data_IF_393268354027
#
_entry.id   IF_393268354027
#
_cell.length_a   1.000
_cell.length_b   1.000
_cell.length_c   1.000
_cell.angle_alpha   90.00
_cell.angle_beta   90.00
_cell.angle_gamma   90.00
#
_symmetry.space_group_name_H-M   'P 1'
#
loop_
_entity.id
_entity.type
_entity.pdbx_description
1 polymer ?
2 non-polymer ?
3 non-polymer ?
4 water ?
#
# COMPACT_ATOMS: atom_id res chain seq x y z
N UNK A 29 21.63 -16.03 -15.11
CA UNK A 29 21.94 -16.13 -13.70
C UNK A 29 21.15 -15.13 -12.84
N UNK A 30 21.52 -15.03 -11.57
CA UNK A 30 20.78 -14.21 -10.60
C UNK A 30 20.94 -12.70 -10.85
N UNK A 31 19.82 -12.02 -11.08
CA UNK A 31 19.81 -10.58 -11.33
C UNK A 31 20.18 -9.79 -10.08
N UNK A 32 20.60 -8.54 -10.25
CA UNK A 32 21.01 -7.72 -9.11
C UNK A 32 19.86 -7.58 -8.14
N UNK A 33 20.13 -7.60 -6.84
CA UNK A 33 19.12 -7.31 -5.85
C UNK A 33 19.79 -6.63 -4.66
N UNK A 34 19.05 -5.80 -3.91
CA UNK A 34 19.65 -5.13 -2.74
C UNK A 34 20.10 -6.10 -1.66
N UNK A 35 21.25 -5.83 -1.04
CA UNK A 35 21.78 -6.68 0.04
C UNK A 35 21.67 -5.96 1.38
N UNK A 36 21.45 -4.66 1.32
CA UNK A 36 21.19 -3.91 2.55
C UNK A 36 20.18 -2.79 2.28
N UNK A 37 19.70 -2.16 3.33
CA UNK A 37 18.59 -1.22 3.16
C UNK A 37 19.02 0.00 2.33
N UNK A 38 20.28 0.39 2.43
CA UNK A 38 20.71 1.55 1.63
C UNK A 38 20.84 1.19 0.15
N UNK A 39 20.93 -0.10 -0.18
CA UNK A 39 20.99 -0.49 -1.59
C UNK A 39 19.76 -0.10 -2.37
N UNK A 40 18.65 0.14 -1.67
CA UNK A 40 17.45 0.57 -2.34
C UNK A 40 17.62 1.96 -3.00
N UNK A 41 18.68 2.68 -2.62
CA UNK A 41 19.02 3.95 -3.32
C UNK A 41 19.21 3.70 -4.82
N UNK A 42 19.60 2.47 -5.16
CA UNK A 42 20.00 2.16 -6.54
C UNK A 42 18.84 1.65 -7.40
N UNK A 43 17.68 1.47 -6.82
CA UNK A 43 16.58 1.00 -7.62
C UNK A 43 15.33 1.81 -7.43
N UNK A 44 15.25 2.53 -6.32
CA UNK A 44 14.04 3.27 -6.00
C UNK A 44 13.84 4.49 -6.91
N UNK A 45 14.89 4.89 -7.64
CA UNK A 45 14.79 6.01 -8.59
C UNK A 45 14.50 5.58 -10.03
N UNK A 46 14.49 4.26 -10.25
CA UNK A 46 14.19 3.70 -11.56
C UNK A 46 12.69 3.68 -11.82
N UNK A 47 12.13 4.82 -12.19
CA UNK A 47 10.70 4.94 -12.41
C UNK A 47 10.34 4.91 -13.89
N UNK A 54 2.79 12.88 -15.71
CA UNK A 54 1.36 12.63 -15.77
C UNK A 54 0.89 12.34 -17.19
N UNK A 55 -0.36 11.86 -17.29
CA UNK A 55 -1.01 11.61 -18.57
C UNK A 55 -2.19 12.55 -18.79
N UNK A 56 -2.71 12.58 -20.02
CA UNK A 56 -3.74 13.53 -20.41
C UNK A 56 -5.15 13.19 -19.90
N UNK A 57 -5.42 11.89 -19.73
CA UNK A 57 -6.68 11.41 -19.17
C UNK A 57 -6.82 11.68 -17.67
N UNK A 58 -5.68 11.89 -17.01
CA UNK A 58 -5.64 12.15 -15.57
C UNK A 58 -6.37 13.44 -15.22
N UNK A 59 -7.13 13.42 -14.11
CA UNK A 59 -7.68 14.68 -13.64
C UNK A 59 -6.50 15.50 -13.17
N UNK A 60 -6.42 16.76 -13.53
CA UNK A 60 -5.26 17.51 -13.13
C UNK A 60 -4.21 17.70 -14.20
N UNK A 61 -4.22 16.89 -15.27
CA UNK A 61 -3.35 17.20 -16.41
C UNK A 61 -3.50 18.66 -16.82
N UNK A 62 -4.75 19.11 -16.78
CA UNK A 62 -5.16 20.45 -17.14
C UNK A 62 -4.66 21.53 -16.18
N UNK A 63 -4.18 21.08 -15.02
CA UNK A 63 -3.81 22.00 -13.94
C UNK A 63 -2.32 22.24 -13.88
N UNK A 64 -1.96 23.47 -14.15
CA UNK A 64 -0.57 23.87 -14.16
C UNK A 64 0.04 23.90 -12.76
N UNK A 65 -0.75 24.31 -11.79
CA UNK A 65 -0.30 24.35 -10.42
C UNK A 65 -0.09 22.91 -9.89
N UNK A 66 -1.06 22.04 -10.17
CA UNK A 66 -0.95 20.64 -9.81
C UNK A 66 0.26 19.99 -10.52
N UNK A 67 0.47 20.37 -11.76
CA UNK A 67 1.66 19.98 -12.51
C UNK A 67 2.94 20.27 -11.71
N UNK A 68 3.13 21.53 -11.32
CA UNK A 68 4.35 21.91 -10.61
C UNK A 68 4.47 21.23 -9.27
N UNK A 69 3.33 21.03 -8.63
CA UNK A 69 3.30 20.38 -7.33
C UNK A 69 3.79 18.93 -7.41
N UNK A 70 3.31 18.21 -8.42
CA UNK A 70 3.67 16.83 -8.58
C UNK A 70 5.13 16.74 -8.88
N UNK A 71 5.64 17.71 -9.63
CA UNK A 71 7.05 17.72 -9.94
C UNK A 71 7.83 17.89 -8.64
N UNK A 72 7.30 18.75 -7.78
CA UNK A 72 7.92 19.01 -6.50
C UNK A 72 7.97 17.74 -5.66
N UNK A 73 6.87 16.97 -5.64
CA UNK A 73 6.89 15.75 -4.86
C UNK A 73 7.84 14.72 -5.45
N UNK A 74 7.82 14.57 -6.76
CA UNK A 74 8.71 13.64 -7.43
C UNK A 74 10.19 13.94 -7.15
N UNK A 75 10.54 15.23 -7.13
CA UNK A 75 11.91 15.66 -6.91
C UNK A 75 12.34 15.33 -5.49
N UNK A 76 11.45 15.51 -4.53
CA UNK A 76 11.74 15.16 -3.14
C UNK A 76 12.10 13.68 -3.04
N UNK A 77 11.36 12.85 -3.77
CA UNK A 77 11.62 11.40 -3.72
C UNK A 77 12.92 11.08 -4.41
N UNK A 78 13.14 11.70 -5.58
CA UNK A 78 14.37 11.43 -6.35
C UNK A 78 15.62 11.77 -5.58
N UNK A 79 15.59 12.84 -4.81
CA UNK A 79 16.79 13.28 -4.09
C UNK A 79 16.91 12.70 -2.67
N UNK A 80 15.90 11.96 -2.24
CA UNK A 80 15.98 11.26 -0.97
C UNK A 80 17.01 10.14 -1.06
N UNK A 81 17.87 10.04 -0.05
CA UNK A 81 18.78 8.92 0.08
C UNK A 81 18.52 8.29 1.44
N UNK A 82 18.68 6.97 1.53
CA UNK A 82 18.47 6.29 2.79
C UNK A 82 19.34 6.90 3.89
N UNK A 83 18.77 7.08 5.09
CA UNK A 83 19.45 7.74 6.19
C UNK A 83 18.92 9.18 6.34
N UNK A 84 18.37 9.74 5.27
CA UNK A 84 17.77 11.09 5.31
C UNK A 84 16.50 11.06 6.14
N UNK A 85 16.21 12.15 6.87
CA UNK A 85 14.83 12.36 7.35
C UNK A 85 13.96 12.57 6.11
N UNK A 86 12.74 12.04 6.07
CA UNK A 86 11.89 12.25 4.90
C UNK A 86 11.42 13.70 4.96
N UNK A 87 11.65 14.49 3.88
CA UNK A 87 11.30 15.91 3.92
C UNK A 87 9.86 16.17 4.33
N UNK A 88 9.67 17.01 5.33
CA UNK A 88 8.33 17.37 5.77
C UNK A 88 7.72 18.35 4.78
N UNK A 89 6.44 18.16 4.52
CA UNK A 89 5.77 18.93 3.48
C UNK A 89 4.70 19.80 4.09
N UNK A 90 4.67 21.07 3.70
CA UNK A 90 3.54 21.90 4.09
C UNK A 90 2.45 21.69 3.07
N UNK A 91 1.43 20.89 3.38
CA UNK A 91 0.35 20.67 2.43
C UNK A 91 -0.55 21.89 2.33
N UNK A 92 -1.12 22.12 1.15
CA UNK A 92 -1.96 23.29 0.94
C UNK A 92 -3.33 23.05 1.51
N UNK A 93 -4.12 24.12 1.66
CA UNK A 93 -5.47 23.98 2.19
C UNK A 93 -6.34 23.14 1.28
N UNK A 94 -6.13 23.24 -0.03
CA UNK A 94 -6.87 22.42 -0.98
C UNK A 94 -6.53 20.91 -0.78
N UNK A 95 -5.26 20.66 -0.56
CA UNK A 95 -4.79 19.30 -0.35
C UNK A 95 -5.34 18.73 0.94
N UNK A 96 -5.38 19.54 2.00
CA UNK A 96 -5.89 19.07 3.27
C UNK A 96 -7.39 18.80 3.20
N UNK A 97 -8.09 19.65 2.44
CA UNK A 97 -9.52 19.48 2.26
C UNK A 97 -9.84 18.18 1.53
N UNK A 98 -9.05 17.87 0.51
CA UNK A 98 -9.22 16.65 -0.25
C UNK A 98 -9.02 15.44 0.66
N UNK A 99 -7.93 15.46 1.42
CA UNK A 99 -7.66 14.43 2.41
C UNK A 99 -8.85 14.29 3.39
N UNK A 100 -9.29 15.41 3.95
CA UNK A 100 -10.40 15.41 4.89
C UNK A 100 -11.67 14.78 4.34
N UNK A 101 -11.95 15.08 3.08
CA UNK A 101 -13.16 14.54 2.45
C UNK A 101 -13.08 13.01 2.32
N UNK A 102 -11.95 12.49 1.84
CA UNK A 102 -11.72 11.04 1.75
C UNK A 102 -11.70 10.40 3.14
N UNK A 103 -10.91 10.98 4.03
CA UNK A 103 -10.78 10.55 5.43
C UNK A 103 -12.13 10.43 6.14
N UNK A 104 -12.92 11.49 6.12
CA UNK A 104 -14.25 11.45 6.73
C UNK A 104 -15.14 10.32 6.24
N UNK A 105 -15.29 10.17 4.93
CA UNK A 105 -16.20 9.15 4.41
C UNK A 105 -15.70 7.73 4.71
N UNK A 106 -14.40 7.50 4.51
CA UNK A 106 -13.81 6.20 4.77
C UNK A 106 -13.97 5.80 6.23
N UNK A 107 -13.78 6.75 7.15
CA UNK A 107 -13.88 6.44 8.58
C UNK A 107 -15.28 6.00 9.02
N UNK A 108 -16.31 6.37 8.25
CA UNK A 108 -17.66 5.90 8.56
C UNK A 108 -17.81 4.42 8.28
N UNK A 109 -16.96 3.88 7.40
CA UNK A 109 -17.08 2.50 6.93
C UNK A 109 -16.15 1.53 7.66
N UNK A 110 -15.01 2.02 8.12
CA UNK A 110 -14.02 1.14 8.77
C UNK A 110 -14.59 0.27 9.92
N UNK A 111 -15.41 0.83 10.85
CA UNK A 111 -15.89 -0.04 11.94
C UNK A 111 -16.63 -1.28 11.48
N UNK A 112 -17.32 -1.19 10.36
CA UNK A 112 -18.10 -2.32 9.87
C UNK A 112 -17.42 -3.11 8.74
N UNK A 113 -16.31 -2.59 8.23
CA UNK A 113 -15.65 -3.18 7.05
C UNK A 113 -14.22 -3.66 7.25
N UNK A 114 -13.44 -2.93 8.03
CA UNK A 114 -12.03 -3.23 8.19
C UNK A 114 -11.77 -4.40 9.16
N UNK A 115 -10.68 -5.14 8.97
CA UNK A 115 -10.30 -6.21 9.86
C UNK A 115 -9.92 -5.66 11.22
N UNK A 116 -9.90 -6.52 12.23
CA UNK A 116 -9.72 -6.05 13.61
C UNK A 116 -8.36 -5.38 13.79
N UNK A 117 -7.33 -5.89 13.10
CA UNK A 117 -5.99 -5.33 13.23
C UNK A 117 -5.95 -3.91 12.73
N UNK A 118 -6.64 -3.64 11.62
CA UNK A 118 -6.73 -2.31 11.08
C UNK A 118 -7.33 -1.36 12.10
N UNK A 119 -8.46 -1.78 12.68
CA UNK A 119 -9.17 -0.95 13.62
C UNK A 119 -8.38 -0.68 14.90
N UNK A 120 -7.51 -1.62 15.25
CA UNK A 120 -6.69 -1.53 16.45
C UNK A 120 -5.59 -0.50 16.28
N UNK A 121 -5.03 -0.45 15.09
CA UNK A 121 -3.87 0.43 14.89
C UNK A 121 -4.23 1.84 14.49
N UNK A 122 -5.38 2.00 13.84
CA UNK A 122 -5.77 3.30 13.31
C UNK A 122 -5.87 4.38 14.40
N UNK A 123 -6.41 4.07 15.60
CA UNK A 123 -6.41 5.15 16.59
C UNK A 123 -5.03 5.53 17.13
N UNK A 124 -4.09 4.58 17.13
CA UNK A 124 -2.72 4.85 17.54
C UNK A 124 -2.07 5.85 16.61
N UNK A 125 -2.37 5.73 15.31
CA UNK A 125 -1.86 6.65 14.30
C UNK A 125 -2.47 8.02 14.47
N UNK A 126 -3.75 8.02 14.83
CA UNK A 126 -4.37 9.27 15.13
C UNK A 126 -3.62 9.96 16.26
N UNK A 127 -3.31 9.23 17.32
CA UNK A 127 -2.65 9.84 18.47
C UNK A 127 -1.21 10.26 18.19
N UNK A 128 -0.46 9.40 17.50
CA UNK A 128 0.97 9.65 17.40
C UNK A 128 1.43 10.27 16.07
N UNK A 129 0.60 10.23 15.03
CA UNK A 129 1.06 10.76 13.74
C UNK A 129 0.16 11.87 13.19
N UNK A 130 -0.81 12.33 13.97
CA UNK A 130 -1.66 13.45 13.60
C UNK A 130 -2.62 13.14 12.47
N UNK A 131 -3.13 11.91 12.44
CA UNK A 131 -4.23 11.57 11.54
C UNK A 131 -5.48 12.31 12.01
N UNK A 132 -5.87 13.33 11.27
CA UNK A 132 -7.06 14.10 11.55
C UNK A 132 -7.66 14.52 10.25
N UNK A 133 -8.94 14.85 10.25
CA UNK A 133 -9.59 15.31 9.04
C UNK A 133 -8.90 16.60 8.57
N UNK A 134 -8.38 17.39 9.48
CA UNK A 134 -7.81 18.67 9.10
C UNK A 134 -6.27 18.65 9.06
N UNK A 135 -5.69 17.46 8.99
CA UNK A 135 -4.24 17.33 8.96
C UNK A 135 -3.76 16.08 8.23
N UNK A 136 -2.88 16.27 7.25
CA UNK A 136 -2.22 15.17 6.56
C UNK A 136 -0.93 14.79 7.30
N UNK A 137 -0.86 13.54 7.77
CA UNK A 137 0.30 13.04 8.50
C UNK A 137 1.58 13.19 7.66
N UNK A 138 2.71 13.41 8.31
CA UNK A 138 4.00 13.48 7.62
C UNK A 138 4.61 12.09 7.53
N UNK A 139 5.16 11.76 6.37
CA UNK A 139 5.76 10.45 6.15
C UNK A 139 6.86 10.19 7.15
N UNK A 140 7.59 11.22 7.58
CA UNK A 140 8.66 11.00 8.53
C UNK A 140 8.14 10.52 9.89
N UNK A 141 7.04 11.10 10.37
CA UNK A 141 6.41 10.71 11.62
C UNK A 141 5.88 9.29 11.51
N UNK A 142 5.19 9.03 10.41
CA UNK A 142 4.63 7.72 10.17
C UNK A 142 5.78 6.72 10.11
N UNK A 143 6.88 7.06 9.43
CA UNK A 143 8.00 6.15 9.36
C UNK A 143 8.58 5.85 10.76
N UNK A 144 8.74 6.86 11.60
CA UNK A 144 9.23 6.68 12.97
C UNK A 144 8.28 5.84 13.82
N UNK A 145 6.97 6.11 13.67
CA UNK A 145 5.98 5.28 14.36
C UNK A 145 6.14 3.81 13.98
N UNK A 146 6.17 3.50 12.69
CA UNK A 146 6.26 2.12 12.24
C UNK A 146 7.57 1.46 12.65
N UNK A 147 8.67 2.22 12.67
CA UNK A 147 9.99 1.70 13.00
C UNK A 147 9.95 1.14 14.40
N UNK A 148 9.32 1.87 15.33
CA UNK A 148 9.32 1.34 16.68
C UNK A 148 8.30 0.19 16.85
N UNK A 149 7.20 0.21 16.11
CA UNK A 149 6.20 -0.86 16.14
C UNK A 149 6.57 -2.20 15.47
N UNK A 150 7.17 -2.19 14.28
CA UNK A 150 7.45 -3.42 13.57
C UNK A 150 8.79 -3.40 12.82
N UNK A 151 9.50 -2.28 12.89
CA UNK A 151 10.74 -2.14 12.14
C UNK A 151 10.46 -1.70 10.71
N UNK A 152 9.19 -1.56 10.33
CA UNK A 152 8.89 -1.04 9.00
C UNK A 152 9.27 0.43 8.93
N UNK A 153 9.58 0.91 7.73
CA UNK A 153 9.94 2.31 7.52
C UNK A 153 9.39 2.72 6.18
N UNK A 154 9.33 4.03 5.96
CA UNK A 154 8.84 4.56 4.70
C UNK A 154 10.01 5.13 3.87
N UNK A 155 9.92 4.98 2.55
CA UNK A 155 10.80 5.63 1.62
C UNK A 155 9.92 6.31 0.56
N UNK A 156 10.04 7.65 0.38
CA UNK A 156 9.22 8.28 -0.64
C UNK A 156 9.60 7.80 -2.00
N UNK A 157 8.65 7.53 -2.88
CA UNK A 157 9.02 7.06 -4.20
C UNK A 157 8.44 8.04 -5.24
N UNK A 158 9.20 8.34 -6.28
CA UNK A 158 8.75 9.34 -7.23
C UNK A 158 7.56 8.83 -8.04
N UNK A 159 7.62 7.56 -8.44
CA UNK A 159 6.50 6.99 -9.17
C UNK A 159 6.59 5.47 -9.21
N UNK A 160 5.94 4.89 -10.20
CA UNK A 160 5.84 3.45 -10.36
C UNK A 160 7.21 2.80 -10.60
N UNK A 161 7.53 1.80 -9.76
CA UNK A 161 8.75 1.01 -9.90
C UNK A 161 8.42 -0.32 -10.54
N UNK A 162 9.43 -1.00 -11.06
CA UNK A 162 9.23 -2.37 -11.51
C UNK A 162 8.77 -3.23 -10.31
N UNK A 163 8.01 -4.30 -10.58
CA UNK A 163 7.59 -5.21 -9.51
C UNK A 163 8.76 -5.66 -8.66
N UNK A 164 9.88 -5.89 -9.32
CA UNK A 164 11.03 -6.42 -8.62
C UNK A 164 11.57 -5.41 -7.62
N UNK A 165 11.72 -4.18 -8.06
CA UNK A 165 12.30 -3.16 -7.22
C UNK A 165 11.34 -2.84 -6.10
N UNK A 166 10.07 -2.69 -6.43
CA UNK A 166 9.10 -2.38 -5.39
C UNK A 166 9.05 -3.47 -4.30
N UNK A 167 8.99 -4.73 -4.71
CA UNK A 167 8.94 -5.82 -3.76
C UNK A 167 10.25 -5.94 -2.99
N UNK A 168 11.38 -5.56 -3.60
CA UNK A 168 12.65 -5.70 -2.91
C UNK A 168 12.71 -4.84 -1.65
N UNK A 169 12.04 -3.68 -1.65
CA UNK A 169 12.03 -2.86 -0.46
C UNK A 169 11.47 -3.59 0.76
N UNK A 170 10.43 -4.36 0.54
CA UNK A 170 9.75 -5.06 1.63
C UNK A 170 10.71 -6.00 2.36
N UNK A 171 11.73 -6.48 1.66
CA UNK A 171 12.70 -7.41 2.26
C UNK A 171 13.42 -6.70 3.43
N UNK A 172 13.50 -5.38 3.37
CA UNK A 172 14.16 -4.63 4.43
C UNK A 172 13.11 -3.88 5.23
N UNK A 173 11.87 -4.35 5.12
CA UNK A 173 10.71 -3.69 5.75
C UNK A 173 10.67 -2.22 5.34
N UNK A 174 10.82 -1.99 4.04
CA UNK A 174 10.71 -0.65 3.50
C UNK A 174 9.50 -0.63 2.59
N UNK A 175 8.59 0.26 2.89
CA UNK A 175 7.45 0.47 2.04
C UNK A 175 7.72 1.70 1.15
N UNK A 176 7.81 1.49 -0.15
CA UNK A 176 7.91 2.59 -1.10
C UNK A 176 6.56 3.31 -1.17
N UNK A 177 6.56 4.60 -0.87
CA UNK A 177 5.35 5.29 -0.54
C UNK A 177 5.23 6.64 -1.27
N UNK A 178 4.11 6.87 -1.93
CA UNK A 178 3.89 8.16 -2.60
C UNK A 178 3.55 9.22 -1.57
N UNK A 179 3.98 10.45 -1.86
CA UNK A 179 3.85 11.58 -0.95
C UNK A 179 2.85 12.63 -1.48
N UNK A 180 2.49 12.54 -2.75
CA UNK A 180 1.60 13.53 -3.35
C UNK A 180 0.14 13.24 -3.03
N UNK A 181 -0.72 14.22 -3.26
CA UNK A 181 -2.16 14.08 -3.03
C UNK A 181 -2.90 14.06 -4.36
N UNK A 182 -3.99 13.29 -4.43
CA UNK A 182 -4.84 13.27 -5.60
C UNK A 182 -5.37 14.66 -5.90
N UNK A 183 -5.82 14.87 -7.13
CA UNK A 183 -6.35 16.16 -7.53
C UNK A 183 -7.65 16.45 -6.80
N UNK A 184 -7.83 17.71 -6.44
CA UNK A 184 -8.96 18.07 -5.59
C UNK A 184 -10.30 17.99 -6.32
N UNK A 185 -10.27 17.97 -7.64
CA UNK A 185 -11.48 17.93 -8.44
C UNK A 185 -12.30 16.68 -8.16
N UNK A 186 -11.62 15.56 -8.01
CA UNK A 186 -12.29 14.28 -7.71
C UNK A 186 -11.63 13.59 -6.53
N UNK A 187 -12.07 13.91 -5.30
CA UNK A 187 -11.50 13.35 -4.08
C UNK A 187 -11.72 11.86 -3.96
N UNK A 188 -12.69 11.33 -4.69
CA UNK A 188 -13.07 9.95 -4.48
C UNK A 188 -12.49 9.01 -5.51
N UNK A 189 -11.87 9.54 -6.55
CA UNK A 189 -11.14 8.67 -7.45
C UNK A 189 -9.72 9.08 -7.71
N UNK A 190 -8.82 8.12 -7.62
CA UNK A 190 -7.43 8.34 -8.01
C UNK A 190 -6.97 7.21 -8.96
N UNK A 191 -6.38 7.60 -10.11
CA UNK A 191 -5.90 6.67 -11.13
C UNK A 191 -4.67 5.92 -10.66
N UNK A 192 -4.20 6.27 -9.46
CA UNK A 192 -2.91 5.84 -8.95
C UNK A 192 -2.88 5.89 -7.43
N UNK A 193 -1.96 5.15 -6.82
CA UNK A 193 -1.76 5.33 -5.39
C UNK A 193 -1.33 6.76 -5.07
N UNK A 194 -2.07 7.49 -4.24
CA UNK A 194 -1.53 8.77 -3.76
C UNK A 194 -1.25 8.60 -2.28
N UNK A 195 -0.82 9.67 -1.64
CA UNK A 195 -0.47 9.56 -0.23
C UNK A 195 -1.71 9.13 0.60
N UNK A 196 -2.90 9.63 0.26
CA UNK A 196 -4.13 9.28 1.00
C UNK A 196 -4.29 7.75 1.06
N UNK A 197 -4.15 7.07 -0.10
CA UNK A 197 -4.14 5.59 -0.19
C UNK A 197 -3.05 4.97 0.68
N UNK A 198 -1.85 5.54 0.67
CA UNK A 198 -0.75 4.95 1.45
C UNK A 198 -1.01 5.04 2.94
N UNK A 199 -1.46 6.22 3.37
CA UNK A 199 -1.60 6.52 4.77
C UNK A 199 -2.81 5.88 5.40
N UNK A 200 -3.92 5.82 4.66
CA UNK A 200 -5.19 5.23 5.15
C UNK A 200 -5.30 3.75 4.82
N UNK A 201 -4.70 3.37 3.72
CA UNK A 201 -4.83 1.98 3.29
C UNK A 201 -3.74 1.06 3.79
N UNK A 202 -2.48 1.47 3.63
CA UNK A 202 -1.34 0.59 3.92
C UNK A 202 -0.83 0.66 5.36
N UNK A 203 -0.63 1.88 5.84
CA UNK A 203 0.10 2.11 7.08
C UNK A 203 -0.46 1.38 8.31
N UNK A 204 -1.80 1.43 8.57
CA UNK A 204 -2.30 0.78 9.77
C UNK A 204 -1.93 -0.70 9.87
N UNK A 205 -1.85 -1.41 8.76
CA UNK A 205 -1.49 -2.83 8.87
C UNK A 205 0.01 -3.05 8.97
N UNK A 206 0.79 -2.13 8.38
CA UNK A 206 2.24 -2.25 8.51
C UNK A 206 2.63 -2.08 9.97
N UNK A 207 1.73 -1.52 10.77
CA UNK A 207 2.02 -1.37 12.20
C UNK A 207 1.75 -2.65 12.94
N UNK A 208 1.20 -3.62 12.23
CA UNK A 208 0.86 -4.91 12.84
C UNK A 208 1.92 -5.98 12.59
N UNK A 209 2.62 -6.46 13.65
CA UNK A 209 3.69 -7.47 13.55
C UNK A 209 3.44 -8.64 12.59
N UNK A 210 2.28 -9.29 12.70
CA UNK A 210 1.95 -10.44 11.85
C UNK A 210 1.85 -10.02 10.40
N UNK A 211 1.24 -8.87 10.15
CA UNK A 211 1.14 -8.39 8.77
C UNK A 211 2.52 -8.01 8.22
N UNK A 212 3.34 -7.40 9.06
CA UNK A 212 4.66 -6.95 8.64
C UNK A 212 5.55 -8.15 8.29
N UNK A 213 5.42 -9.20 9.06
CA UNK A 213 6.18 -10.42 8.80
C UNK A 213 5.78 -11.01 7.45
N UNK A 214 4.47 -11.11 7.23
CA UNK A 214 3.92 -11.56 5.95
C UNK A 214 4.47 -10.73 4.80
N UNK A 215 4.45 -9.41 4.97
CA UNK A 215 4.88 -8.53 3.90
C UNK A 215 6.37 -8.68 3.60
N UNK A 216 7.18 -8.69 4.65
CA UNK A 216 8.62 -8.81 4.47
C UNK A 216 8.97 -10.14 3.77
N UNK A 217 8.23 -11.19 4.08
CA UNK A 217 8.52 -12.49 3.50
C UNK A 217 8.23 -12.54 2.01
N UNK A 218 7.28 -11.73 1.56
CA UNK A 218 7.04 -11.57 0.14
C UNK A 218 8.28 -10.95 -0.49
N UNK A 219 8.80 -9.91 0.14
CA UNK A 219 9.99 -9.21 -0.38
C UNK A 219 11.21 -10.10 -0.40
N UNK A 220 11.43 -10.83 0.70
CA UNK A 220 12.53 -11.75 0.82
C UNK A 220 12.45 -12.83 -0.25
N UNK A 221 11.27 -13.36 -0.51
CA UNK A 221 11.11 -14.39 -1.51
C UNK A 221 11.41 -13.85 -2.90
N UNK A 222 11.17 -12.57 -3.11
CA UNK A 222 11.39 -11.97 -4.43
C UNK A 222 12.85 -11.72 -4.78
N UNK A 223 13.70 -11.58 -3.76
CA UNK A 223 15.06 -11.09 -3.95
C UNK A 223 15.83 -11.99 -4.90
N UNK A 224 16.17 -11.47 -6.06
CA UNK A 224 16.95 -12.22 -7.03
C UNK A 224 16.23 -13.40 -7.64
N UNK A 225 14.92 -13.43 -7.49
CA UNK A 225 14.10 -14.49 -8.05
C UNK A 225 13.91 -14.28 -9.56
N UNK A 226 13.40 -15.31 -10.21
CA UNK A 226 13.16 -15.27 -11.65
C UNK A 226 12.07 -14.26 -11.98
N UNK A 227 12.01 -13.89 -13.25
CA UNK A 227 10.98 -12.97 -13.70
C UNK A 227 9.60 -13.54 -13.41
N UNK A 228 9.45 -14.83 -13.66
CA UNK A 228 8.18 -15.48 -13.45
C UNK A 228 7.78 -15.47 -11.98
N UNK A 229 8.71 -15.84 -11.10
CA UNK A 229 8.46 -15.85 -9.66
C UNK A 229 8.05 -14.46 -9.15
N UNK A 230 8.75 -13.43 -9.63
CA UNK A 230 8.42 -12.08 -9.24
C UNK A 230 6.98 -11.73 -9.64
N UNK A 231 6.55 -12.12 -10.84
CA UNK A 231 5.21 -11.80 -11.25
C UNK A 231 4.23 -12.58 -10.41
N UNK A 232 4.59 -13.79 -10.03
CA UNK A 232 3.68 -14.59 -9.21
C UNK A 232 3.55 -13.99 -7.81
N UNK A 233 4.68 -13.60 -7.22
CA UNK A 233 4.68 -12.96 -5.90
C UNK A 233 3.97 -11.61 -5.94
N UNK A 234 4.19 -10.86 -7.02
CA UNK A 234 3.49 -9.56 -7.18
C UNK A 234 1.99 -9.77 -7.18
N UNK A 235 1.51 -10.82 -7.84
CA UNK A 235 0.09 -11.09 -7.89
C UNK A 235 -0.46 -11.53 -6.53
N UNK A 236 0.31 -12.34 -5.81
CA UNK A 236 -0.13 -12.71 -4.47
C UNK A 236 -0.18 -11.49 -3.58
N UNK A 237 0.82 -10.62 -3.68
CA UNK A 237 0.81 -9.37 -2.93
C UNK A 237 -0.42 -8.55 -3.27
N UNK A 238 -0.79 -8.56 -4.54
CA UNK A 238 -1.89 -7.76 -4.98
C UNK A 238 -3.20 -8.24 -4.33
N UNK A 239 -3.42 -9.54 -4.26
CA UNK A 239 -4.68 -10.06 -3.74
C UNK A 239 -4.64 -10.36 -2.27
N UNK A 240 -3.64 -9.79 -1.61
CA UNK A 240 -3.59 -9.78 -0.16
C UNK A 240 -3.40 -8.35 0.33
N UNK A 241 -2.17 -7.85 0.23
CA UNK A 241 -1.82 -6.51 0.71
C UNK A 241 -2.67 -5.44 0.07
N UNK A 242 -3.01 -5.59 -1.20
CA UNK A 242 -3.77 -4.51 -1.84
C UNK A 242 -5.30 -4.74 -1.86
N UNK A 243 -5.76 -5.98 -2.05
CA UNK A 243 -7.21 -6.25 -2.18
C UNK A 243 -7.66 -7.46 -1.41
N UNK A 244 -6.93 -7.80 -0.34
CA UNK A 244 -7.25 -8.99 0.41
C UNK A 244 -8.45 -8.83 1.32
N UNK A 245 -9.18 -9.91 1.50
CA UNK A 245 -10.20 -10.01 2.52
C UNK A 245 -9.75 -11.05 3.52
N UNK A 246 -10.25 -10.98 4.73
CA UNK A 246 -10.02 -12.05 5.68
C UNK A 246 -11.31 -12.39 6.42
N UNK A 247 -11.35 -13.59 7.00
CA UNK A 247 -12.49 -14.04 7.78
C UNK A 247 -12.13 -13.97 9.24
N UNK A 248 -12.89 -13.19 9.99
CA UNK A 248 -12.66 -13.02 11.42
C UNK A 248 -13.96 -13.21 12.19
N UNK A 249 -13.99 -14.21 13.08
CA UNK A 249 -15.22 -14.55 13.81
C UNK A 249 -16.38 -14.79 12.85
N UNK A 250 -16.15 -15.62 11.83
CA UNK A 250 -17.19 -15.96 10.87
C UNK A 250 -17.55 -14.87 9.86
N UNK A 251 -17.05 -13.66 10.08
CA UNK A 251 -17.38 -12.54 9.20
C UNK A 251 -16.25 -12.21 8.24
N UNK A 252 -16.61 -11.81 7.02
CA UNK A 252 -15.64 -11.32 6.06
C UNK A 252 -15.27 -9.89 6.42
N UNK A 253 -13.98 -9.57 6.43
CA UNK A 253 -13.52 -8.21 6.69
C UNK A 253 -12.46 -7.80 5.66
N UNK A 254 -12.11 -6.53 5.65
CA UNK A 254 -11.18 -6.05 4.64
C UNK A 254 -9.83 -5.74 5.24
N UNK A 255 -8.77 -6.20 4.58
CA UNK A 255 -7.46 -5.69 4.99
C UNK A 255 -6.62 -5.14 3.81
N UNK A 256 -7.14 -5.28 2.59
CA UNK A 256 -6.44 -4.82 1.41
C UNK A 256 -6.42 -3.30 1.32
N UNK A 257 -5.25 -2.71 1.10
CA UNK A 257 -5.07 -1.27 1.10
C UNK A 257 -5.89 -0.55 0.04
N UNK A 258 -5.99 -1.15 -1.14
CA UNK A 258 -6.74 -0.59 -2.26
C UNK A 258 -8.22 -0.52 -1.98
N UNK A 259 -8.71 -1.45 -1.15
CA UNK A 259 -10.11 -1.39 -0.72
C UNK A 259 -10.27 -0.33 0.36
N UNK A 260 -9.35 -0.31 1.32
CA UNK A 260 -9.45 0.56 2.49
C UNK A 260 -9.32 2.05 2.17
N UNK A 261 -8.90 2.38 0.96
CA UNK A 261 -8.83 3.80 0.54
C UNK A 261 -9.80 4.08 -0.60
N UNK A 262 -10.66 3.12 -0.92
CA UNK A 262 -11.65 3.28 -1.99
C UNK A 262 -13.06 3.07 -1.51
N UNK A 263 -13.78 4.18 -1.29
CA UNK A 263 -15.12 4.12 -0.71
C UNK A 263 -16.04 3.18 -1.50
N UNK A 264 -16.05 3.26 -2.82
CA UNK A 264 -16.95 2.41 -3.62
C UNK A 264 -16.62 0.93 -3.46
N UNK A 265 -15.39 0.58 -3.76
CA UNK A 265 -15.05 -0.83 -3.79
C UNK A 265 -15.01 -1.44 -2.39
N UNK A 266 -14.79 -0.61 -1.38
CA UNK A 266 -14.81 -1.08 0.00
C UNK A 266 -16.21 -1.60 0.32
N UNK A 267 -17.22 -0.82 -0.06
CA UNK A 267 -18.60 -1.24 0.13
C UNK A 267 -18.94 -2.41 -0.76
N UNK A 268 -18.48 -2.39 -2.00
CA UNK A 268 -18.79 -3.47 -2.93
C UNK A 268 -18.20 -4.81 -2.49
N UNK A 269 -16.99 -4.78 -1.98
CA UNK A 269 -16.28 -5.99 -1.60
C UNK A 269 -17.01 -6.81 -0.55
N UNK A 270 -17.72 -6.16 0.35
CA UNK A 270 -18.46 -6.89 1.37
C UNK A 270 -19.96 -6.79 1.13
N UNK A 271 -20.35 -6.42 -0.08
CA UNK A 271 -21.77 -6.15 -0.37
C UNK A 271 -22.54 -7.42 -0.61
N UNK A 272 -21.85 -8.47 -1.01
CA UNK A 272 -22.49 -9.75 -1.28
C UNK A 272 -22.62 -10.00 -2.77
N UNK A 273 -22.45 -8.96 -3.56
CA UNK A 273 -22.54 -9.07 -5.00
C UNK A 273 -21.18 -9.34 -5.62
N UNK A 274 -20.18 -9.65 -4.78
CA UNK A 274 -18.82 -9.87 -5.25
C UNK A 274 -18.45 -11.33 -5.19
N UNK A 275 -17.65 -11.76 -6.17
CA UNK A 275 -17.16 -13.14 -6.20
C UNK A 275 -15.97 -13.28 -5.25
N UNK A 276 -16.03 -14.26 -4.36
CA UNK A 276 -14.98 -14.49 -3.37
C UNK A 276 -14.44 -15.94 -3.38
N UNK A 277 -13.12 -16.08 -3.30
CA UNK A 277 -12.43 -17.38 -3.28
C UNK A 277 -11.43 -17.49 -2.13
N UNK A 278 -11.12 -18.72 -1.69
CA UNK A 278 -10.12 -18.88 -0.64
C UNK A 278 -8.76 -18.45 -1.16
N UNK A 279 -7.99 -17.75 -0.33
CA UNK A 279 -6.65 -17.38 -0.73
C UNK A 279 -5.82 -18.65 -0.90
N UNK A 280 -5.27 -18.86 -2.08
CA UNK A 280 -4.45 -20.05 -2.36
C UNK A 280 -3.41 -19.65 -3.41
N UNK A 281 -2.15 -19.51 -2.98
CA UNK A 281 -1.13 -18.88 -3.84
C UNK A 281 -1.05 -19.46 -5.26
N UNK A 282 -0.96 -20.77 -5.38
CA UNK A 282 -0.88 -21.42 -6.70
C UNK A 282 -2.08 -21.07 -7.61
N UNK A 283 -3.26 -20.87 -7.01
CA UNK A 283 -4.44 -20.46 -7.75
C UNK A 283 -4.46 -18.93 -7.90
N UNK A 284 -4.20 -18.23 -6.80
CA UNK A 284 -4.29 -16.77 -6.80
C UNK A 284 -3.26 -16.10 -7.73
N UNK A 285 -2.07 -16.69 -7.88
CA UNK A 285 -1.01 -16.06 -8.67
C UNK A 285 -1.30 -16.07 -10.17
N UNK A 286 -2.37 -16.74 -10.57
CA UNK A 286 -2.80 -16.78 -11.96
C UNK A 286 -3.84 -15.69 -12.24
N UNK A 287 -4.44 -15.14 -11.19
CA UNK A 287 -5.49 -14.15 -11.37
C UNK A 287 -4.98 -12.82 -11.93
N UNK A 288 -5.72 -12.25 -12.88
CA UNK A 288 -5.35 -10.98 -13.48
C UNK A 288 -5.59 -9.79 -12.54
N UNK A 289 -4.60 -8.91 -12.42
CA UNK A 289 -4.71 -7.73 -11.56
C UNK A 289 -5.34 -6.55 -12.29
N UNK A 290 -6.62 -6.31 -12.02
CA UNK A 290 -7.33 -5.21 -12.67
C UNK A 290 -7.03 -3.88 -12.03
N UNK A 291 -7.00 -2.81 -12.82
CA UNK A 291 -6.61 -1.50 -12.30
C UNK A 291 -7.68 -0.41 -12.45
N UNK A 292 -8.24 -0.32 -13.66
CA UNK A 292 -9.21 0.72 -13.95
C UNK A 292 -10.62 0.27 -13.65
N UNK A 293 -10.76 -0.68 -12.73
CA UNK A 293 -12.06 -1.24 -12.47
C UNK A 293 -12.07 -1.99 -11.13
N UNK A 294 -13.25 -2.31 -10.62
CA UNK A 294 -13.37 -3.22 -9.47
C UNK A 294 -12.75 -4.55 -9.85
N UNK A 295 -12.29 -5.31 -8.86
CA UNK A 295 -11.75 -6.62 -9.11
C UNK A 295 -12.87 -7.59 -9.52
N UNK A 296 -12.53 -8.63 -10.29
CA UNK A 296 -13.48 -9.68 -10.67
C UNK A 296 -13.69 -10.64 -9.52
N UNK A 297 -12.66 -10.80 -8.70
CA UNK A 297 -12.72 -11.72 -7.58
C UNK A 297 -11.86 -11.15 -6.45
N UNK A 298 -12.21 -11.48 -5.20
CA UNK A 298 -11.42 -11.14 -4.03
C UNK A 298 -11.06 -12.43 -3.32
N UNK A 299 -9.86 -12.50 -2.75
CA UNK A 299 -9.40 -13.69 -2.07
C UNK A 299 -9.44 -13.50 -0.57
N UNK A 300 -9.84 -14.56 0.13
CA UNK A 300 -10.01 -14.52 1.58
C UNK A 300 -8.94 -15.31 2.27
N UNK A 301 -8.20 -14.63 3.12
CA UNK A 301 -7.24 -15.30 3.96
C UNK A 301 -7.86 -15.60 5.29
N UNK A 302 -7.53 -16.74 5.87
CA UNK A 302 -8.02 -17.09 7.20
C UNK A 302 -7.48 -16.13 8.25
N UNK A 303 -6.19 -15.82 8.13
CA UNK A 303 -5.54 -14.87 9.01
C UNK A 303 -4.22 -14.51 8.37
N UNK A 304 -3.53 -13.52 8.93
CA UNK A 304 -2.25 -13.14 8.34
C UNK A 304 -1.24 -14.23 8.56
N UNK A 305 -1.32 -14.89 9.70
CA UNK A 305 -0.42 -16.00 10.00
C UNK A 305 -0.60 -17.12 8.98
N UNK A 306 -1.85 -17.41 8.66
CA UNK A 306 -2.14 -18.47 7.73
C UNK A 306 -1.75 -18.11 6.31
N UNK A 307 -2.01 -16.87 5.93
CA UNK A 307 -1.60 -16.38 4.61
C UNK A 307 -0.07 -16.50 4.48
N UNK A 308 0.63 -16.20 5.58
CA UNK A 308 2.07 -16.32 5.68
C UNK A 308 2.51 -17.77 5.49
N UNK A 309 1.84 -18.69 6.18
CA UNK A 309 2.19 -20.10 6.09
C UNK A 309 1.98 -20.64 4.66
N UNK A 310 0.88 -20.26 4.04
CA UNK A 310 0.63 -20.63 2.65
C UNK A 310 1.68 -20.08 1.71
N UNK A 311 2.09 -18.82 1.90
CA UNK A 311 3.11 -18.26 1.01
C UNK A 311 4.44 -19.01 1.14
N UNK A 312 4.79 -19.38 2.37
CA UNK A 312 6.01 -20.11 2.61
C UNK A 312 6.04 -21.46 1.84
N UNK A 313 4.97 -22.21 1.99
CA UNK A 313 4.75 -23.45 1.24
C UNK A 313 4.83 -23.17 -0.26
N UNK A 314 4.26 -22.05 -0.69
CA UNK A 314 4.25 -21.72 -2.10
C UNK A 314 5.60 -21.29 -2.66
N UNK A 315 6.37 -20.52 -1.89
CA UNK A 315 7.62 -19.98 -2.41
C UNK A 315 8.64 -21.08 -2.68
N UNK A 316 8.49 -22.18 -1.97
CA UNK A 316 9.30 -23.36 -2.21
C UNK A 316 9.19 -23.87 -3.64
N UNK A 317 7.99 -23.78 -4.21
CA UNK A 317 7.76 -24.31 -5.54
C UNK A 317 8.13 -23.32 -6.65
N UNK A 318 8.68 -22.16 -6.29
CA UNK A 318 9.09 -21.18 -7.30
C UNK A 318 10.53 -20.68 -7.12
N UNK A 319 11.19 -21.16 -6.06
CA UNK A 319 12.56 -20.77 -5.77
C UNK A 319 13.49 -21.16 -6.92
X LIG B 1 3.36 -1.54 -7.07
X LIG B 1 3.99 -0.36 -7.07
X LIG B 1 5.07 -0.18 -7.85
X LIG B 1 2.34 -0.22 -5.72
X LIG B 1 5.50 -1.20 -8.65
X LIG B 1 3.76 -2.57 -7.83
X LIG B 1 3.66 4.14 -6.76
X LIG B 1 3.28 5.06 -7.73
X LIG B 1 2.54 4.63 -8.82
X LIG B 1 2.18 3.29 -8.94
X LIG B 1 2.56 2.36 -7.97
X LIG B 1 3.30 2.78 -6.87
X LIG B 1 3.71 1.88 -5.87
X LIG B 1 3.36 0.46 -6.23
X LIG B 1 5.72 0.87 -7.91
X LIG B 1 4.83 -2.41 -8.61
X LIG B 1 5.23 -3.30 -9.34
X LIG B 1 3.05 -3.90 -7.83
X LIG B 1 2.67 -4.52 -6.48
X LIG B 1 3.86 -5.08 -7.24
X LIG B 1 2.32 -1.45 -6.22
X LIG B 1 1.33 0.27 -4.69
X LIG B 1 -0.11 0.15 -5.19
X LIG B 1 -1.20 0.31 -4.43
X LIG B 1 -2.27 0.15 -5.22
X LIG B 1 -3.58 0.22 -4.94
X LIG B 1 -4.53 0.01 -5.93
X LIG B 1 -4.06 -0.25 -7.22
X LIG B 1 -2.69 -0.30 -7.46
X LIG B 1 -1.82 -0.09 -6.47
X LIG B 1 -0.48 -0.09 -6.45
X LIG C 1 -1.18 0.24 -2.42
#
# INVERSE_FOLDING_TARGET
MKHHHHHHHGAAGTSLYKKAGENLYFQGSVPWFPKKISDLDHCANRVLMYGSELDADHPGFKDNVYRKRRKYFADLAMNYKHGDPIPKVEFTEEEIKTWGTVFQELNKLYPTHACREYLKNLPLLSKYCGYREDNIPQLEDVSNFLKERTGFSIRPVAGYLSPRDFLSGLAFRVFHCTQYVRHSSDPFYTPEPDTCHELLGHVPLLAEPSFAQFSQEIGLASLGASEEAVQKLATCYFFTVEFGLCKQDGQLRVFGAGLLSSISELKHALSGHAKVKPFDPKITCKQECLITTFQDVYFVSESFEDAKEKMREFTKTIKRPFGVKY
IVW C4 C5 C6 C8 N1 N3 CAH CAD CAC CAE CAI CAT CAO N7 O6 C2 O2 CBC CAL CAM N9 CAN CAU NAP CAY CAJ CAF CAG CAK CAZ NAR
FE FE
#
